data_IF_999321330570
#
_entry.id   IF_999321330570
#
_cell.length_a   1.000
_cell.length_b   1.000
_cell.length_c   1.000
_cell.angle_alpha   90.00
_cell.angle_beta   90.00
_cell.angle_gamma   90.00
#
_symmetry.space_group_name_H-M   'P 1'
#
loop_
_entity.id
_entity.type
_entity.pdbx_description
1 polymer ?
#
# COMPACT_ATOMS: atom_id res chain seq x y z
N UNK A 1 7.82 -22.63 -4.54
CA UNK A 1 9.33 -21.36 -4.96
C UNK A 1 9.42 -20.87 -6.09
N UNK A 2 10.46 -21.74 -6.91
CA UNK A 2 11.41 -20.92 -8.19
C UNK A 2 9.45 -19.85 -9.07
N UNK A 3 8.86 -20.94 -8.78
CA UNK A 3 7.50 -20.04 -9.67
C UNK A 3 7.24 -19.03 -9.23
N UNK A 4 6.50 -19.24 -7.34
CA UNK A 4 6.17 -18.27 -6.90
C UNK A 4 7.21 -16.57 -6.93
N UNK A 5 8.60 -17.03 -6.76
CA UNK A 5 9.65 -16.06 -6.37
C UNK A 5 9.75 -15.51 -8.14
N UNK A 6 9.56 -16.08 -9.39
CA UNK A 6 9.67 -15.34 -10.20
C UNK A 6 8.36 -14.20 -10.48
N UNK A 7 7.19 -14.80 -10.10
CA UNK A 7 5.93 -14.12 -10.07
C UNK A 7 5.91 -12.63 -9.60
N UNK A 8 7.30 -12.88 -8.36
CA UNK A 8 7.11 -11.97 -7.54
C UNK A 8 7.99 -11.34 -8.67
N UNK A 9 9.19 -11.73 -8.71
CA UNK A 9 10.26 -10.96 -9.91
C UNK A 9 9.71 -10.05 -10.66
N UNK A 10 8.52 -10.64 -11.81
CA UNK A 10 8.29 -10.01 -12.65
C UNK A 10 7.16 -8.98 -12.26
N UNK A 11 6.30 -9.16 -11.36
CA UNK A 11 5.41 -8.32 -10.71
C UNK A 11 5.91 -7.02 -10.51
N UNK A 12 7.57 -6.92 -9.79
CA UNK A 12 8.67 -5.66 -9.47
C UNK A 12 8.90 -4.94 -10.63
N UNK A 13 9.44 -5.95 -11.02
CA UNK A 13 9.92 -5.53 -12.72
C UNK A 13 9.23 -4.70 -13.75
N UNK A 14 7.89 -5.24 -13.92
CA UNK A 14 7.07 -5.04 -14.76
C UNK A 14 5.86 -4.18 -14.40
N UNK A 15 5.11 -4.26 -12.82
CA UNK A 15 4.59 -3.63 -12.79
C UNK A 15 4.33 -3.28 -10.97
N UNK A 16 5.56 -2.52 -10.98
CA UNK A 16 5.81 -2.48 -9.18
C UNK A 16 4.49 -1.48 -8.49
N UNK A 17 4.13 -0.70 -9.34
CA UNK A 17 2.79 -0.35 -8.85
C UNK A 17 1.48 -1.18 -8.41
N UNK A 18 1.43 -2.36 -9.07
CA UNK A 18 0.46 -3.15 -8.73
C UNK A 18 0.97 -4.45 -7.43
N UNK A 19 2.31 -4.17 -7.87
CA UNK A 19 3.08 -5.39 -6.34
C UNK A 19 2.75 -4.13 -5.30
N UNK A 20 3.24 -3.04 -5.00
CA UNK A 20 2.95 -2.07 -3.70
C UNK A 20 1.74 -2.36 -3.98
N UNK A 21 1.09 -2.19 -4.19
CA UNK A 21 -1.18 -1.85 -4.08
C UNK A 21 -1.35 -3.22 -3.31
N UNK A 22 -0.60 -4.41 -4.02
CA UNK A 22 -1.23 -5.66 -3.50
C UNK A 22 -0.61 -6.17 -1.92
N UNK A 23 0.47 -5.24 -1.61
CA UNK A 23 0.98 -5.67 -0.23
C UNK A 23 0.16 -4.62 0.53
N UNK A 24 0.00 -3.70 0.18
CA UNK A 24 -0.58 -2.41 0.81
C UNK A 24 -2.41 -3.06 1.43
N UNK A 25 -2.90 -3.23 0.06
CA UNK A 25 -4.50 -4.50 0.12
C UNK A 25 -4.19 -4.79 1.38
N UNK A 26 -3.21 -6.22 1.33
CA UNK A 26 -3.24 -7.64 1.97
C UNK A 26 -2.68 -6.64 3.89
N UNK A 27 -1.68 -5.78 4.08
CA UNK A 27 -1.14 -5.57 5.15
C UNK A 27 -2.28 -4.65 5.84
N UNK A 28 -3.36 -3.63 5.07
CA UNK A 28 -3.74 -3.08 5.81
C UNK A 28 -5.49 -3.20 5.84
N UNK A 29 -5.80 -4.14 4.83
CA UNK A 29 -6.90 -4.79 4.71
C UNK A 29 -8.00 -3.82 3.71
N UNK A 30 -7.21 -3.52 2.34
CA UNK A 30 -7.77 -2.10 1.49
C UNK A 30 -8.17 -2.49 0.83
N UNK A 31 -8.90 -2.71 -0.26
CA UNK A 31 -9.73 -3.29 -1.40
C UNK A 31 -10.48 -2.35 -2.34
N UNK A 32 -9.98 -1.14 -1.90
CA UNK A 32 -10.61 -0.02 -2.55
C UNK A 32 -9.39 0.85 -3.67
N UNK A 33 -9.31 0.55 -4.93
CA UNK A 33 -8.12 0.80 -5.96
C UNK A 33 -8.00 2.46 -6.22
N UNK A 34 -8.94 3.03 -5.47
CA UNK A 34 -8.84 4.59 -5.35
C UNK A 34 -7.94 5.08 -4.18
N UNK A 35 -8.07 4.48 -3.31
CA UNK A 35 -7.22 4.87 -1.98
C UNK A 35 -5.60 4.12 -2.03
N UNK A 36 -6.09 2.66 -2.94
CA UNK A 36 -4.44 2.46 -3.22
C UNK A 36 -3.84 3.18 -4.45
N UNK A 37 -4.01 3.47 -5.14
CA UNK A 37 -3.45 4.31 -6.11
C UNK A 37 -2.78 5.93 -5.29
N UNK A 38 -3.71 6.56 -4.38
CA UNK A 38 -3.24 6.91 -3.87
C UNK A 38 -2.29 7.25 -2.66
N UNK A 39 -2.48 5.79 -1.99
CA UNK A 39 -1.30 5.26 -1.29
C UNK A 39 -0.17 5.04 -1.87
N UNK A 40 0.04 4.40 -2.94
CA UNK A 40 0.87 3.97 -3.94
C UNK A 40 1.52 5.44 -4.59
N UNK A 41 0.59 6.36 -5.14
CA UNK A 41 1.39 8.03 -5.49
C UNK A 41 1.79 8.72 -4.29
N UNK A 42 1.58 8.69 -3.13
CA UNK A 42 2.27 9.47 -1.64
C UNK A 42 3.54 8.47 -1.44
N UNK A 43 3.89 7.12 -1.97
CA UNK A 43 4.78 6.61 -1.50
C UNK A 43 5.84 6.54 -2.55
N UNK A 44 5.71 6.83 -4.04
CA UNK A 44 6.41 7.56 -4.81
C UNK A 44 6.88 8.83 -4.61
N UNK A 45 6.00 9.66 -4.35
CA UNK A 45 6.29 11.32 -4.44
C UNK A 45 7.58 11.19 -3.17
N UNK A 46 8.04 10.52 -2.21
CA UNK A 46 8.54 10.63 -1.08
C UNK A 46 9.73 9.79 -0.93
N UNK A 47 10.88 10.29 -1.60
CA UNK A 47 12.19 9.36 -1.77
C UNK A 47 13.11 8.53 -0.44
N UNK A 48 12.68 8.50 0.72
CA UNK A 48 12.60 8.43 1.83
C UNK A 48 11.59 7.36 2.74
N UNK A 49 10.54 6.91 1.89
CA UNK A 49 9.85 6.33 2.71
C UNK A 49 10.00 4.76 2.14
N UNK A 50 10.40 4.05 3.32
CA UNK A 50 10.39 2.33 3.13
C UNK A 50 9.22 1.69 3.22
N UNK A 51 9.45 0.35 2.40
CA UNK A 51 7.90 -0.41 2.29
C UNK A 51 7.11 -1.02 3.97
N UNK A 52 7.75 -0.30 4.98
CA UNK A 52 7.24 -0.78 6.48
C UNK A 52 6.48 -0.41 6.73
N UNK A 53 5.55 -0.81 7.86
CA UNK A 53 4.60 -1.67 8.32
C UNK A 53 3.95 0.27 8.96
N UNK A 54 5.00 0.66 9.19
CA UNK A 54 4.41 2.34 10.16
C UNK A 54 4.03 3.13 9.28
N UNK A 55 4.75 3.66 8.13
CA UNK A 55 4.58 4.49 7.44
C UNK A 55 3.52 4.66 6.71
N UNK A 56 2.63 3.44 6.32
CA UNK A 56 1.46 3.44 5.69
C UNK A 56 0.63 4.03 6.56
N UNK A 57 0.49 3.63 8.20
CA UNK A 57 -0.63 4.07 9.14
C UNK A 57 -0.62 5.58 8.69
N UNK A 58 0.78 6.45 9.35
CA UNK A 58 0.62 8.00 8.79
C UNK A 58 0.23 8.41 7.45
N UNK A 59 0.39 7.43 6.54
CA UNK A 59 -0.15 7.97 5.01
C UNK A 59 -1.55 7.83 4.80
N UNK A 60 -2.17 6.82 5.88
CA UNK A 60 -3.65 6.30 5.39
C UNK A 60 -4.23 7.72 6.73
N UNK A 61 -3.31 8.17 8.00
CA UNK A 61 -4.22 9.35 8.33
C UNK A 61 -4.27 10.47 7.80
N UNK A 62 -3.15 10.69 7.41
CA UNK A 62 -2.79 12.06 6.52
C UNK A 62 -3.94 12.16 4.83
N UNK A 63 -4.05 10.95 5.09
CA UNK A 63 -5.01 11.54 3.62
C UNK A 63 -6.38 11.00 3.61
N UNK A 64 -6.39 10.87 5.33
CA UNK A 64 -8.03 10.76 6.15
C UNK A 64 -8.28 11.94 5.86
N UNK A 65 -7.49 12.74 7.03
CA UNK A 65 -7.43 14.37 7.14
C UNK A 65 -7.42 15.04 6.69
N UNK A 66 -7.02 14.91 5.46
CA UNK A 66 -7.26 15.74 4.37
C UNK A 66 -8.73 15.24 3.48
N UNK A 67 -9.33 14.48 3.88
CA UNK A 67 -10.68 14.19 3.25
C UNK A 67 -10.48 13.14 1.68
N UNK A 68 -9.61 12.85 1.59
CA UNK A 68 -9.32 12.17 0.12
C UNK A 68 -9.76 10.37 -0.07
N UNK A 69 -9.37 10.14 1.68
CA UNK A 69 -10.15 8.89 2.00
C UNK A 69 -11.32 8.47 3.09
N UNK A 70 -12.26 8.11 2.99
CA UNK A 70 -13.49 8.86 3.85
C UNK A 70 -13.91 6.57 4.44
N UNK A 71 -14.10 6.00 3.47
CA UNK A 71 -14.27 4.24 3.95
C UNK A 71 -13.49 3.57 3.88
N UNK A 72 -12.23 3.63 4.45
CA UNK A 72 -11.31 2.58 4.63
C UNK A 72 -11.65 1.79 5.68
N UNK A 73 -12.20 0.46 6.18
CA UNK A 73 -11.71 -0.35 7.17
C UNK A 73 -10.75 -0.21 8.20
N UNK A 74 -10.24 0.55 9.15
CA UNK A 74 -8.73 0.48 9.73
C UNK A 74 -9.32 -0.70 10.51
N UNK A 75 -8.30 -1.81 10.33
CA UNK A 75 -8.20 -3.10 10.62
C UNK A 75 -6.86 -2.58 11.91
N UNK A 76 -7.21 -1.87 13.53
CA UNK A 76 -6.05 -2.01 14.36
C UNK A 76 -5.81 -3.52 14.57
N UNK A 77 -4.40 -3.70 14.08
CA UNK A 77 -4.02 -4.76 14.90
C UNK A 77 -4.17 -5.39 16.41
N UNK A 78 -4.80 -6.66 16.61
CA UNK A 78 -4.86 -7.03 18.11
C UNK A 78 -3.42 -6.41 18.72
N UNK A 79 -3.47 -6.41 20.34
CA UNK A 79 -2.59 -6.16 20.88
C UNK A 79 -1.84 -7.44 20.97
#
# INVERSE_FOLDING_TARGET
>A
YKTMRNQIEDMVNDNHKDFVKAIISLEKGINNESALDKLYDAYMDNDSLNLLHEEFDYMIEDLREQGQIKDLPYVQEEK
#
